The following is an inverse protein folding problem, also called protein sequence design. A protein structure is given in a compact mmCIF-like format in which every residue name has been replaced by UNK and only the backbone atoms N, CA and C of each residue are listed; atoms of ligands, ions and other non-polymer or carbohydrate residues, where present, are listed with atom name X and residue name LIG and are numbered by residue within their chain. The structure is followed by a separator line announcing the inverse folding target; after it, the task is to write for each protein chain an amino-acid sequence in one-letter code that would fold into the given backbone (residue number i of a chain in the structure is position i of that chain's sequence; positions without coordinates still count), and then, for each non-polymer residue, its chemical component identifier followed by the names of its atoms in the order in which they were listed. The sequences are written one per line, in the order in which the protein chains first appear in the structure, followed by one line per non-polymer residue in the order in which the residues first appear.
data_IF_326650342147
#
_entry.id   IF_326650342147
#
_cell.length_a   1.000
_cell.length_b   1.000
_cell.length_c   1.000
_cell.angle_alpha   90.00
_cell.angle_beta   90.00
_cell.angle_gamma   90.00
#
_symmetry.space_group_name_H-M   'P 1'
#
loop_
_entity.id
_entity.type
_entity.pdbx_description
1 polymer ?
#
# COMPACT_ATOMS: atom_id res chain seq x y z
N UNK A 1 -18.73 -0.64 10.47
CA UNK A 1 -19.48 -0.05 9.06
C UNK A 1 -18.02 0.55 7.97
N UNK A 2 -17.94 -0.29 7.15
CA UNK A 2 -16.99 0.17 6.08
C UNK A 2 -16.95 1.47 5.63
N UNK A 3 -16.12 1.82 5.04
CA UNK A 3 -16.29 3.05 4.79
C UNK A 3 -16.26 3.00 2.58
N UNK A 4 -17.37 3.78 2.32
CA UNK A 4 -17.38 3.30 0.61
C UNK A 4 -16.22 4.45 0.04
N UNK A 5 -15.31 4.53 -0.62
CA UNK A 5 -14.88 5.40 -1.49
C UNK A 5 -15.60 6.59 -1.96
N UNK A 6 -15.18 7.46 -2.42
CA UNK A 6 -16.04 8.98 -3.12
C UNK A 6 -16.56 8.00 -4.26
N UNK A 7 -16.23 7.21 -4.97
CA UNK A 7 -16.71 6.93 -6.29
C UNK A 7 -18.16 5.78 -5.80
N UNK A 8 -18.26 5.48 -4.77
CA UNK A 8 -18.77 4.43 -4.59
C UNK A 8 -20.09 4.78 -3.29
N UNK A 9 -19.60 5.73 -2.89
CA UNK A 9 -20.18 6.35 -2.01
C UNK A 9 -21.51 7.58 -3.14
N UNK A 10 -20.88 8.23 -4.16
CA UNK A 10 -21.65 8.96 -4.78
C UNK A 10 -22.36 7.77 -6.05
N UNK A 11 -22.19 6.57 -6.15
CA UNK A 11 -23.34 5.58 -6.45
C UNK A 11 -24.55 5.31 -5.93
N UNK A 12 -23.65 5.01 -4.21
CA UNK A 12 -25.23 4.40 -3.43
C UNK A 12 -26.07 6.41 -3.43
N UNK A 13 -25.71 7.52 -2.98
CA UNK A 13 -26.51 8.31 -2.36
C UNK A 13 -27.29 8.81 -3.93
N UNK A 14 -26.90 8.24 -5.25
CA UNK A 14 -27.56 8.60 -6.33
C UNK A 14 -29.01 7.76 -6.53
N UNK A 15 -28.46 6.32 -5.99
CA UNK A 15 -29.40 5.57 -6.67
C UNK A 15 -30.40 5.44 -5.32
N UNK A 16 -30.00 6.05 -4.12
CA UNK A 16 -30.67 5.79 -2.90
C UNK A 16 -31.36 7.10 -3.13
N UNK A 17 -31.55 8.12 -3.82
CA UNK A 17 -32.17 9.61 -4.06
C UNK A 17 -33.54 8.44 -4.94
N UNK A 18 -32.54 7.88 -6.17
CA UNK A 18 -34.04 7.58 -7.12
C UNK A 18 -35.03 6.63 -6.44
N UNK A 19 -34.60 5.18 -5.29
CA UNK A 19 -34.95 4.61 -4.63
C UNK A 19 -36.39 5.50 -3.60
N UNK A 20 -36.04 6.45 -3.37
CA UNK A 20 -36.72 7.30 -2.48
C UNK A 20 -37.71 7.29 -3.18
N UNK A 21 -37.48 8.18 -4.56
CA UNK A 21 -38.37 8.92 -5.70
C UNK A 21 -38.24 10.31 -5.70
N UNK A 22 -36.81 11.11 -4.77
CA UNK A 22 -36.34 12.14 -4.85
C UNK A 22 -36.07 12.38 -5.94
N UNK A 23 -35.41 11.94 -7.03
CA UNK A 23 -34.83 12.06 -8.34
C UNK A 23 -35.64 11.15 -9.70
N UNK A 24 -35.67 11.46 -10.47
CA UNK A 24 -36.11 10.78 -11.38
C UNK A 24 -35.15 9.98 -12.21
N UNK A 25 -35.67 8.56 -12.74
CA UNK A 25 -34.56 7.50 -13.70
C UNK A 25 -33.72 8.02 -14.15
N UNK A 26 -33.98 9.35 -15.28
CA UNK A 26 -33.10 9.66 -16.25
C UNK A 26 -32.32 10.55 -15.91
N UNK A 27 -32.85 11.15 -14.66
CA UNK A 27 -31.13 12.58 -13.65
C UNK A 27 -30.79 11.55 -13.04
N UNK A 28 -31.13 10.30 -12.58
CA UNK A 28 -29.63 9.16 -12.03
C UNK A 28 -29.49 8.58 -13.21
N UNK A 29 -29.88 8.34 -14.05
CA UNK A 29 -28.84 7.63 -15.17
C UNK A 29 -27.63 9.16 -15.50
N UNK A 30 -28.06 9.98 -16.08
CA UNK A 30 -27.46 10.95 -16.68
C UNK A 30 -26.68 11.66 -15.50
N UNK A 31 -26.50 11.24 -14.39
CA UNK A 31 -25.68 11.88 -12.94
C UNK A 31 -24.56 10.51 -13.02
N UNK A 32 -25.05 9.37 -13.54
CA UNK A 32 -24.13 8.20 -13.01
C UNK A 32 -23.38 7.60 -14.00
N UNK A 33 -23.96 8.00 -15.50
CA UNK A 33 -23.86 7.72 -17.16
C UNK A 33 -23.64 6.06 -16.82
N UNK A 34 -24.91 5.29 -16.69
CA UNK A 34 -24.85 3.74 -16.75
C UNK A 34 -25.65 3.67 -17.56
N UNK A 35 -25.77 2.23 -18.08
CA UNK A 35 -27.39 1.88 -19.33
C UNK A 35 -28.01 1.56 -18.05
N UNK A 36 -29.70 1.50 -18.47
CA UNK A 36 -30.51 0.90 -17.99
C UNK A 36 -30.39 -0.09 -16.98
N UNK A 37 -29.60 -1.44 -18.01
CA UNK A 37 -29.71 -2.51 -17.06
C UNK A 37 -28.90 -2.12 -15.55
N UNK A 38 -27.59 -1.34 -16.18
CA UNK A 38 -26.70 -1.32 -14.83
C UNK A 38 -27.55 -0.85 -13.54
N UNK A 39 -28.15 0.53 -14.12
CA UNK A 39 -29.05 1.30 -12.83
C UNK A 39 -29.94 0.10 -12.32
N UNK A 40 -30.71 -1.00 -13.18
CA UNK A 40 -31.74 -1.76 -12.55
C UNK A 40 -30.67 -2.64 -11.37
N UNK A 41 -29.68 -3.31 -12.11
CA UNK A 41 -28.56 -3.77 -10.58
C UNK A 41 -28.07 -3.25 -9.79
N UNK A 42 -27.93 -2.28 -9.91
CA UNK A 42 -27.57 -0.71 -9.14
C UNK A 42 -28.87 -0.97 -7.96
N UNK A 43 -30.17 -0.60 -8.38
CA UNK A 43 -31.36 -0.83 -7.65
C UNK A 43 -31.70 -1.87 -6.57
N UNK A 44 -31.30 -3.40 -7.66
CA UNK A 44 -31.35 -4.87 -6.70
C UNK A 44 -30.22 -4.71 -5.35
N UNK A 45 -28.94 -4.43 -6.25
CA UNK A 45 -28.05 -4.41 -4.63
C UNK A 45 -28.39 -3.21 -3.58
N UNK A 46 -29.03 -1.98 -3.48
CA UNK A 46 -29.46 -1.38 -2.77
C UNK A 46 -30.69 -2.23 -2.04
N UNK A 47 -31.62 -2.74 -2.43
CA UNK A 47 -32.72 -3.80 -2.36
C UNK A 47 -32.39 -4.71 -0.98
N UNK A 48 -31.03 -5.41 -1.86
CA UNK A 48 -30.45 -6.97 -1.23
C UNK A 48 -29.40 -6.42 0.07
N UNK A 49 -28.58 -5.42 0.05
CA UNK A 49 -27.50 -4.98 0.77
C UNK A 49 -27.38 -3.70 1.89
N UNK A 50 -28.30 -3.04 1.00
CA UNK A 50 -28.53 -1.60 1.21
C UNK A 50 -26.90 -0.96 0.98
N UNK A 51 -26.01 -0.45 1.88
CA UNK A 51 -24.89 0.29 1.87
C UNK A 51 -23.64 -0.75 1.38
N UNK A 52 -23.62 -2.05 1.89
CA UNK A 52 -22.89 -3.17 2.04
C UNK A 52 -22.58 -3.21 0.36
N UNK A 53 -23.42 -3.66 -0.12
CA UNK A 53 -23.73 -3.90 -1.75
C UNK A 53 -22.98 -2.93 -2.69
N UNK A 54 -22.54 -1.90 -2.19
CA UNK A 54 -21.97 -0.97 -2.99
C UNK A 54 -20.26 -1.23 -3.00
N UNK A 55 -20.12 -1.78 -1.69
CA UNK A 55 -18.49 -2.32 -1.47
C UNK A 55 -17.71 -2.88 -2.60
N UNK A 56 -16.72 -2.87 -3.04
CA UNK A 56 -16.15 -3.34 -3.75
C UNK A 56 -15.98 -4.80 -3.52
N UNK A 57 -16.57 -5.64 -4.02
CA UNK A 57 -16.26 -7.30 -4.15
C UNK A 57 -14.89 -7.86 -3.74
N UNK A 58 -13.94 -7.30 -3.98
CA UNK A 58 -12.42 -7.37 -3.88
C UNK A 58 -11.49 -6.72 -2.81
N UNK A 59 -12.41 -6.00 -2.63
CA UNK A 59 -12.47 -4.47 -1.23
C UNK A 59 -11.36 -5.54 -0.07
N UNK A 60 -10.07 -5.61 0.38
CA UNK A 60 -8.88 -6.30 1.20
C UNK A 60 -9.49 -8.03 1.33
N UNK A 61 -9.63 -8.57 -0.08
CA UNK A 61 -9.22 -9.61 -0.44
C UNK A 61 -8.16 -9.96 -1.13
N UNK A 62 -7.24 -10.80 -0.39
CA UNK A 62 -6.28 -10.99 -0.69
C UNK A 62 -6.27 -12.20 -1.64
N UNK A 63 -5.20 -12.27 -2.71
CA UNK A 63 -4.87 -13.66 -3.82
C UNK A 63 -4.84 -14.79 -2.64
N UNK A 64 -5.36 -16.05 -3.11
CA UNK A 64 -4.55 -17.28 -2.86
C UNK A 64 -3.53 -17.59 -2.39
N UNK A 65 -2.30 -16.98 -3.63
CA UNK A 65 -1.00 -17.34 -3.69
C UNK A 65 -0.31 -16.77 -2.78
N UNK A 66 -0.91 -15.59 -1.96
CA UNK A 66 -0.62 -14.47 -0.87
C UNK A 66 0.22 -15.70 -0.10
N UNK A 67 1.71 -14.54 0.18
CA UNK A 67 2.74 -15.80 0.64
C UNK A 67 1.69 -15.01 2.60
N UNK A 68 2.29 -16.25 3.44
CA UNK A 68 2.20 -16.09 4.83
C UNK A 68 2.52 -14.75 4.97
N UNK A 69 1.82 -14.04 6.55
CA UNK A 69 2.33 -12.60 6.56
C UNK A 69 3.62 -13.31 7.89
N UNK A 70 3.77 -14.19 8.15
CA UNK A 70 4.90 -14.73 9.14
C UNK A 70 6.32 -14.88 8.71
N UNK A 71 6.02 -15.13 7.11
CA UNK A 71 7.16 -15.40 6.21
C UNK A 71 7.31 -14.12 6.33
N UNK A 72 6.92 -12.64 5.65
CA UNK A 72 7.57 -11.46 5.66
C UNK A 72 7.96 -11.33 6.75
N UNK A 73 7.28 -11.10 7.93
CA UNK A 73 7.96 -10.61 8.99
C UNK A 73 9.68 -11.38 9.33
N UNK A 74 9.49 -12.66 9.39
CA UNK A 74 10.62 -13.40 9.47
C UNK A 74 11.64 -12.83 8.60
N UNK A 75 12.10 -12.44 7.02
CA UNK A 75 12.59 -11.77 6.05
C UNK A 75 13.05 -10.79 6.88
N UNK A 76 12.38 -10.19 7.76
CA UNK A 76 12.54 -8.62 8.25
C UNK A 76 13.68 -9.01 9.24
N UNK A 77 12.82 -9.90 9.96
CA UNK A 77 13.46 -10.24 11.56
C UNK A 77 15.34 -10.50 10.97
N UNK A 78 15.58 -11.45 10.54
CA UNK A 78 16.43 -12.46 9.92
C UNK A 78 17.83 -11.21 9.11
N UNK A 79 17.07 -10.47 8.86
CA UNK A 79 17.89 -9.48 8.29
C UNK A 79 18.40 -8.45 9.18
N UNK A 80 17.73 -8.38 9.90
CA UNK A 80 18.30 -7.50 11.36
C UNK A 80 19.12 -8.43 12.80
N UNK A 81 19.00 -9.19 12.50
CA UNK A 81 19.51 -9.97 13.82
C UNK A 81 21.05 -11.24 13.24
N UNK A 82 21.00 -11.35 12.47
CA UNK A 82 21.67 -12.43 11.53
C UNK A 82 22.68 -12.10 10.37
N UNK A 83 22.03 -11.32 9.73
CA UNK A 83 22.86 -10.69 8.00
C UNK A 83 22.59 -9.54 7.81
N UNK A 84 22.73 -8.63 8.93
CA UNK A 84 22.93 -7.45 8.93
C UNK A 84 23.75 -6.81 8.29
N UNK A 85 23.63 -6.26 7.54
CA UNK A 85 24.64 -5.49 6.59
C UNK A 85 25.15 -6.31 5.03
N UNK A 86 24.32 -7.50 4.85
CA UNK A 86 24.08 -8.25 3.83
C UNK A 86 23.84 -7.52 2.84
N UNK A 87 24.31 -7.61 1.23
CA UNK A 87 23.42 -7.35 0.35
C UNK A 87 22.65 -8.02 -0.44
N UNK A 88 21.33 -7.72 -0.75
CA UNK A 88 20.32 -8.08 -0.90
C UNK A 88 20.22 -9.56 -1.74
N UNK A 89 21.43 -10.05 -2.36
CA UNK A 89 21.56 -10.50 -3.45
C UNK A 89 21.97 -12.11 -3.01
N UNK A 90 22.95 -11.47 -1.56
CA UNK A 90 23.70 -12.30 -0.81
C UNK A 90 22.73 -13.08 0.47
N UNK A 91 21.91 -11.76 0.63
CA UNK A 91 20.89 -12.38 1.62
C UNK A 91 19.98 -13.35 1.33
N UNK A 92 19.67 -13.37 -0.42
CA UNK A 92 18.68 -14.40 -1.18
C UNK A 92 19.08 -15.44 -0.93
N UNK A 93 20.60 -15.93 -1.31
CA UNK A 93 21.28 -16.92 -1.22
C UNK A 93 21.29 -17.48 0.03
N UNK A 94 21.89 -16.77 1.11
CA UNK A 94 22.20 -16.96 2.87
C UNK A 94 20.65 -17.63 3.20
N UNK A 95 19.30 -17.05 2.95
CA UNK A 95 17.78 -17.57 3.44
C UNK A 95 17.95 -19.05 2.95
N UNK A 96 17.75 -19.21 1.67
CA UNK A 96 18.05 -20.53 1.19
C UNK A 96 18.70 -21.76 1.25
N UNK A 97 19.97 -21.26 1.86
CA UNK A 97 21.09 -22.15 1.82
C UNK A 97 21.09 -22.54 4.25
N UNK A 98 20.20 -21.51 4.88
CA UNK A 98 20.21 -21.66 6.04
C UNK A 98 19.13 -21.62 6.99
N UNK A 99 17.77 -21.42 5.99
CA UNK A 99 16.98 -21.18 6.49
C UNK A 99 15.58 -22.00 5.32
N UNK A 100 16.18 -22.05 4.69
CA UNK A 100 15.67 -23.17 3.43
C UNK A 100 14.19 -22.58 3.44
N UNK A 101 14.37 -21.08 3.24
CA UNK A 101 13.39 -20.03 2.16
C UNK A 101 13.69 -19.81 1.14
N UNK A 102 13.04 -20.56 0.19
CA UNK A 102 13.02 -19.36 -1.08
C UNK A 102 12.03 -18.58 -1.31
N UNK A 103 12.71 -17.37 -1.63
CA UNK A 103 12.16 -16.01 -1.75
C UNK A 103 12.47 -15.37 -2.84
N UNK A 104 11.58 -14.92 -3.87
CA UNK A 104 11.72 -13.56 -5.06
C UNK A 104 12.68 -13.16 -4.79
N UNK A 105 13.80 -11.92 -4.99
CA UNK A 105 14.68 -10.97 -5.15
C UNK A 105 13.90 -9.72 -4.72
N UNK A 106 12.60 -9.76 -5.31
CA UNK A 106 11.56 -8.09 -5.37
C UNK A 106 10.78 -8.51 -4.29
N UNK A 107 10.63 -9.62 -3.86
CA UNK A 107 9.99 -9.87 -2.30
C UNK A 107 10.81 -9.46 -1.50
N UNK A 108 12.22 -9.82 -1.42
CA UNK A 108 13.01 -9.05 -0.13
C UNK A 108 13.12 -8.10 -0.42
N UNK A 109 13.35 -6.79 -1.65
CA UNK A 109 13.05 -5.49 -1.96
C UNK A 109 12.04 -4.91 -1.65
N UNK A 110 10.78 -5.70 -1.26
CA UNK A 110 9.88 -5.07 -1.29
C UNK A 110 9.52 -5.47 0.27
N UNK A 111 9.36 -5.89 1.38
CA UNK A 111 9.56 -6.44 2.54
C UNK A 111 10.31 -5.39 3.55
N UNK A 112 11.79 -5.21 2.92
CA UNK A 112 12.88 -4.63 3.42
C UNK A 112 12.89 -3.03 3.00
N UNK A 113 12.59 -2.66 1.92
CA UNK A 113 12.69 -1.50 1.73
C UNK A 113 11.74 -0.83 1.10
N UNK A 114 10.50 -1.26 0.68
CA UNK A 114 9.62 -0.36 0.39
C UNK A 114 8.36 -0.29 1.39
N UNK A 115 8.16 -1.57 2.86
CA UNK A 115 7.35 -1.14 4.07
C UNK A 115 8.62 -1.21 5.00
N UNK A 116 9.43 -1.50 5.63
CA UNK A 116 10.31 -1.09 6.14
C UNK A 116 11.62 -0.52 6.14
N UNK A 117 12.04 -0.12 5.18
CA UNK A 117 12.60 1.49 4.52
C UNK A 117 14.24 1.19 4.75
N UNK A 118 14.34 -0.24 4.86
CA UNK A 118 15.75 -0.95 5.16
C UNK A 118 16.13 -0.74 3.37
N UNK A 119 17.35 -0.04 3.42
CA UNK A 119 17.96 -0.29 2.27
C UNK A 119 19.59 -0.82 2.31
N UNK A 120 19.44 -1.69 0.68
CA UNK A 120 20.43 -2.44 0.54
C UNK A 120 22.19 -1.73 0.54
N UNK A 121 23.15 -2.41 1.40
CA UNK A 121 24.11 -1.38 1.93
C UNK A 121 24.73 -1.15 0.28
N UNK A 122 24.56 -1.69 -0.59
CA UNK A 122 25.20 -1.74 -1.90
C UNK A 122 24.41 -1.12 -3.08
N UNK A 123 23.60 0.07 -2.78
CA UNK A 123 22.60 1.01 -3.40
C UNK A 123 23.33 1.99 -3.51
N UNK A 124 22.80 2.77 -4.55
CA UNK A 124 23.21 3.64 -5.46
C UNK A 124 22.78 5.01 -4.16
N UNK A 125 23.44 6.27 -4.29
CA UNK A 125 23.34 7.47 -3.32
C UNK A 125 22.01 7.65 -3.50
N UNK A 126 21.56 7.57 -4.64
CA UNK A 126 20.30 8.59 -5.19
C UNK A 126 18.86 7.31 -4.44
N UNK A 127 19.09 6.03 -4.21
CA UNK A 127 17.88 5.31 -4.01
C UNK A 127 18.18 5.61 -1.99
N UNK A 128 19.51 6.00 -1.55
CA UNK A 128 19.43 5.78 0.02
C UNK A 128 18.43 7.27 0.08
N UNK A 129 19.05 8.28 -0.62
CA UNK A 129 18.46 9.58 -0.38
C UNK A 129 16.90 9.44 -0.28
N UNK A 130 16.08 8.60 -1.43
CA UNK A 130 15.34 8.52 -1.51
C UNK A 130 14.00 7.65 -0.37
N UNK A 131 14.69 6.42 -0.24
CA UNK A 131 14.23 5.81 0.78
C UNK A 131 14.32 6.50 2.52
N UNK A 132 15.27 6.90 2.28
CA UNK A 132 15.23 7.54 3.71
C UNK A 132 14.38 9.05 3.68
N UNK A 133 14.11 9.60 2.92
CA UNK A 133 13.05 10.80 2.93
C UNK A 133 11.93 10.34 3.11
N UNK A 134 11.55 9.26 2.54
CA UNK A 134 10.54 8.38 2.48
C UNK A 134 9.76 8.02 4.12
N UNK A 135 11.18 7.15 4.23
CA UNK A 135 10.79 6.87 5.93
C UNK A 135 10.73 7.77 6.96
N UNK A 136 11.70 8.91 7.06
CA UNK A 136 11.12 10.23 7.84
C UNK A 136 9.69 10.74 7.66
N UNK A 137 9.20 10.69 5.96
CA UNK A 137 8.17 11.56 5.95
C UNK A 137 6.63 10.76 6.57
N UNK A 138 7.28 9.03 6.97
CA UNK A 138 6.10 8.79 7.38
C UNK A 138 6.17 8.28 8.58
N UNK A 139 7.08 9.13 9.40
CA UNK A 139 7.21 9.73 10.99
C UNK A 139 5.76 10.91 11.22
N UNK A 140 5.45 10.21 12.13
CA UNK A 140 4.11 11.18 12.76
C UNK A 140 4.67 12.31 13.02
N UNK A 141 6.25 11.92 13.53
CA UNK A 141 7.15 13.51 14.37
C UNK A 141 7.17 14.79 13.79
N UNK A 142 7.56 14.24 12.22
CA UNK A 142 7.67 15.08 10.65
C UNK A 142 7.04 15.66 10.00
N UNK A 143 5.45 15.82 10.99
CA UNK A 143 4.33 16.23 10.07
C UNK A 143 4.30 17.66 9.89
N UNK A 144 4.85 18.12 10.45
CA UNK A 144 5.29 19.86 11.01
C UNK A 144 6.14 20.08 10.19
N UNK A 145 7.28 19.22 9.86
CA UNK A 145 8.31 19.73 9.09
C UNK A 145 8.50 20.34 7.81
N UNK A 146 9.16 21.14 7.08
CA UNK A 146 9.16 21.59 5.78
C UNK A 146 9.93 20.40 5.05
N UNK A 147 9.41 20.49 3.44
CA UNK A 147 10.35 19.60 2.84
C UNK A 147 11.76 19.77 2.57
N UNK A 148 12.17 21.04 2.78
CA UNK A 148 13.24 21.34 2.76
C UNK A 148 14.25 21.29 3.88
N UNK A 149 13.52 21.21 5.08
CA UNK A 149 14.15 20.63 6.22
C UNK A 149 14.31 19.04 6.21
N UNK A 150 13.90 18.46 5.94
CA UNK A 150 13.75 16.86 5.76
C UNK A 150 14.71 16.73 4.45
N UNK A 151 14.66 17.58 4.00
CA UNK A 151 15.78 17.17 2.42
C UNK A 151 17.13 17.26 3.29
N UNK A 152 17.43 18.24 3.92
CA UNK A 152 18.61 18.61 4.45
C UNK A 152 19.06 18.08 5.36
N UNK A 153 18.26 17.47 6.42
CA UNK A 153 18.09 16.33 7.45
C UNK A 153 19.15 14.82 6.73
N UNK A 154 18.30 14.85 5.15
CA UNK A 154 18.59 13.07 4.92
C UNK A 154 19.91 13.51 3.91
N UNK A 155 20.23 14.78 3.61
CA UNK A 155 21.52 14.92 2.95
C UNK A 155 22.57 15.01 3.83
N UNK A 156 22.25 15.08 5.25
CA UNK A 156 23.29 15.52 6.65
C UNK A 156 23.51 13.82 7.05
N UNK A 157 22.55 13.16 7.29
CA UNK A 157 22.54 11.56 7.50
C UNK A 157 23.29 10.92 6.79
N UNK A 158 23.45 11.17 5.29
CA UNK A 158 23.68 9.94 4.10
C UNK A 158 25.57 10.78 4.29
N UNK A 159 25.64 12.22 4.62
CA UNK A 159 26.98 12.53 3.92
C UNK A 159 28.11 11.77 5.68
N UNK A 160 27.30 11.54 6.87
CA UNK A 160 27.68 11.35 8.22
C UNK A 160 28.40 9.79 8.20
N UNK A 161 27.14 8.94 7.01
CA UNK A 161 27.26 7.85 7.01
C UNK A 161 28.51 7.43 5.85
N UNK A 162 28.70 8.07 4.83
CA UNK A 162 29.58 7.91 3.37
C UNK A 162 30.99 8.32 4.17
N UNK A 163 31.08 9.59 5.45
CA UNK A 163 31.95 9.07 6.35
C UNK A 163 33.10 8.66 7.41
N UNK A 164 31.64 7.19 7.70
CA UNK A 164 32.30 6.34 8.59
C UNK A 164 32.91 5.06 7.63
N UNK A 165 34.80 4.66 7.84
CA UNK A 165 34.96 3.59 7.08
C UNK A 165 34.13 2.55 7.04
#
# INVERSE_FOLDING_TARGET
MERLNMKEKKKYEIIKKWNDGLITFKSAQLKLGYSEQHMYRLKKLLTEKDKEGFVHGNRGRKPKITIDQSLSDNIVLYYQTEFQGFNFSHYKYMLEKEKNIKVSYTKIYNELTIKNGIVSPKAKKNTRKKYKKLSLLKKKENNNKTEKEINKIVSYQIALKDATP
#
